data_IF_536446736108
#
_entry.id   IF_536446736108
#
_cell.length_a   1.000
_cell.length_b   1.000
_cell.length_c   1.000
_cell.angle_alpha   90.00
_cell.angle_beta   90.00
_cell.angle_gamma   90.00
#
_symmetry.space_group_name_H-M   'P 1'
#
loop_
_entity.id
_entity.type
_entity.pdbx_description
1 polymer ?
#
# COMPACT_ATOMS: atom_id res chain seq x y z
N UNK A 1 -6.88 -22.21 23.39
CA UNK A 1 -5.72 -21.41 23.95
C UNK A 1 -6.18 -21.04 22.26
N UNK A 2 -6.27 -19.06 22.45
CA UNK A 2 -5.90 -18.60 21.45
C UNK A 2 -4.71 -17.82 20.47
N UNK A 3 -4.22 -18.59 19.60
CA UNK A 3 -3.53 -18.58 18.86
C UNK A 3 -2.80 -16.88 18.73
N UNK A 4 -1.59 -16.73 19.54
CA UNK A 4 -1.51 -15.53 19.51
C UNK A 4 -0.93 -15.49 17.76
N UNK A 5 -0.93 -14.66 17.12
CA UNK A 5 -1.13 -14.52 15.60
C UNK A 5 0.41 -13.76 15.34
N UNK A 6 1.43 -14.23 15.14
CA UNK A 6 2.44 -13.39 14.92
C UNK A 6 2.39 -12.25 14.50
N UNK A 7 3.37 -11.43 14.55
CA UNK A 7 2.91 -9.85 13.51
C UNK A 7 4.14 -9.41 12.53
N UNK A 8 4.99 -10.90 12.33
CA UNK A 8 5.96 -11.08 11.32
C UNK A 8 5.40 -10.98 9.93
N UNK A 9 4.17 -11.65 9.72
CA UNK A 9 3.25 -12.49 8.73
C UNK A 9 2.56 -11.30 7.83
N UNK A 10 2.32 -10.00 9.06
CA UNK A 10 1.52 -9.01 8.49
C UNK A 10 2.41 -8.28 7.46
N UNK A 11 3.63 -7.86 7.48
CA UNK A 11 4.48 -7.02 6.71
C UNK A 11 4.71 -7.58 5.08
N UNK A 12 5.03 -8.76 5.18
CA UNK A 12 4.94 -9.08 3.94
C UNK A 12 4.22 -9.31 2.66
N UNK A 13 2.93 -9.88 3.45
CA UNK A 13 1.74 -9.52 3.02
C UNK A 13 1.39 -8.24 2.16
N UNK A 14 1.91 -7.02 2.60
CA UNK A 14 1.42 -5.74 2.84
C UNK A 14 2.29 -5.18 1.16
N UNK A 15 3.35 -5.89 0.93
CA UNK A 15 4.45 -5.55 -0.43
C UNK A 15 3.79 -5.77 -1.30
N UNK A 16 3.36 -6.73 -1.72
CA UNK A 16 2.01 -7.47 -2.99
C UNK A 16 1.48 -6.36 -3.21
N UNK A 17 0.71 -6.08 -1.56
CA UNK A 17 -0.98 -5.52 -2.00
C UNK A 17 -0.31 -3.71 -2.41
N UNK A 18 0.71 -3.18 -1.80
CA UNK A 18 1.24 -2.39 -2.10
C UNK A 18 1.42 -2.08 -3.48
N UNK A 19 1.77 -2.23 -4.04
CA UNK A 19 2.05 -2.89 -5.44
C UNK A 19 1.02 -2.74 -6.32
N UNK A 20 -0.11 -3.05 -6.12
CA UNK A 20 -1.19 -3.74 -6.47
C UNK A 20 -2.02 -2.51 -6.40
N UNK A 21 -1.82 -1.68 -5.29
CA UNK A 21 -2.27 0.03 -5.06
C UNK A 21 -1.69 1.05 -6.30
N UNK A 22 -0.35 0.70 -6.30
CA UNK A 22 0.06 1.69 -7.69
C UNK A 22 -0.13 1.25 -8.53
N UNK A 23 -0.71 0.25 -8.98
CA UNK A 23 -0.92 -0.35 -10.55
C UNK A 23 -2.25 0.22 -10.42
N UNK A 24 -3.50 0.24 -9.48
CA UNK A 24 -4.79 1.22 -9.79
C UNK A 24 -4.71 2.66 -9.75
N UNK A 25 -3.78 3.09 -8.69
CA UNK A 25 -3.26 4.66 -9.38
C UNK A 25 -3.04 4.68 -10.74
N UNK A 26 -2.11 4.05 -11.13
CA UNK A 26 -1.49 4.12 -12.63
C UNK A 26 -2.63 3.95 -13.90
N UNK A 27 -3.50 3.35 -13.32
CA UNK A 27 -5.17 3.18 -13.99
C UNK A 27 -6.28 4.22 -13.76
N UNK A 28 -5.59 4.83 -12.94
CA UNK A 28 -6.76 6.20 -12.62
C UNK A 28 -7.53 6.34 -11.91
N UNK A 29 -7.47 4.76 -11.01
CA UNK A 29 -8.67 4.94 -9.95
C UNK A 29 -8.53 5.90 -8.89
N UNK A 30 -9.61 6.44 -8.11
CA UNK A 30 -9.50 7.20 -7.01
C UNK A 30 -8.97 6.54 -5.99
N UNK A 31 -8.60 7.32 -5.21
CA UNK A 31 -7.74 6.88 -3.49
C UNK A 31 -9.20 5.89 -3.10
N UNK A 32 -10.57 6.52 -3.08
CA UNK A 32 -11.39 5.65 -2.23
C UNK A 32 -11.84 4.27 -2.57
N UNK A 33 -11.92 4.41 -4.11
CA UNK A 33 -11.99 2.94 -4.68
C UNK A 33 -10.86 2.24 -4.54
N UNK A 34 -9.72 2.83 -4.23
CA UNK A 34 -8.81 1.49 -4.22
C UNK A 34 -8.90 1.00 -2.67
N UNK A 35 -9.13 2.29 -1.78
CA UNK A 35 -9.78 1.84 -0.43
C UNK A 35 -10.40 0.99 0.10
N UNK A 36 -11.66 0.79 -0.51
CA UNK A 36 -12.87 -0.07 -1.20
C UNK A 36 -12.17 -1.46 -1.28
N UNK A 37 -11.60 -1.69 -2.48
CA UNK A 37 -11.15 -3.09 -2.98
C UNK A 37 -10.34 -3.39 -2.12
N UNK A 38 -9.53 -3.15 -1.24
CA UNK A 38 -8.77 -3.74 -0.70
C UNK A 38 -9.09 -3.76 1.41
N UNK A 39 -10.07 -3.11 1.26
CA UNK A 39 -10.80 -3.32 2.53
C UNK A 39 -9.97 -1.94 3.34
N UNK A 40 -9.64 -0.97 3.25
CA UNK A 40 -8.10 0.44 3.52
C UNK A 40 -9.09 1.79 3.52
N UNK A 41 -8.72 2.81 4.55
CA UNK A 41 -9.01 4.19 4.50
C UNK A 41 -8.33 4.54 3.25
N UNK A 42 -8.99 5.64 2.64
CA UNK A 42 -7.92 6.12 1.77
C UNK A 42 -7.04 6.92 2.60
N UNK A 43 -6.94 7.42 3.49
CA UNK A 43 -5.64 8.05 4.15
C UNK A 43 -4.55 6.96 4.24
N UNK A 44 -4.77 6.01 3.93
CA UNK A 44 -3.88 4.67 4.23
C UNK A 44 -3.36 4.59 2.88
N UNK A 45 -4.08 4.26 1.66
CA UNK A 45 -3.75 4.95 0.25
C UNK A 45 -2.90 5.61 -0.12
N UNK A 46 -3.77 6.99 0.29
CA UNK A 46 -2.18 7.76 0.70
C UNK A 46 -1.00 7.70 1.27
N UNK A 47 -0.88 7.40 2.29
CA UNK A 47 -0.02 7.21 3.21
C UNK A 47 1.17 6.13 2.38
N UNK A 48 0.95 4.88 1.55
CA UNK A 48 1.45 3.98 0.98
C UNK A 48 2.25 4.77 -0.62
N UNK A 49 1.24 5.25 -1.12
CA UNK A 49 1.59 6.11 -2.43
C UNK A 49 2.59 6.70 -2.08
N UNK A 50 2.36 8.01 -1.43
CA UNK A 50 3.92 8.72 -0.58
C UNK A 50 4.84 8.35 -0.36
N UNK A 51 5.10 6.97 -0.08
CA UNK A 51 6.11 5.91 0.28
C UNK A 51 6.83 5.36 -0.80
N UNK A 52 6.19 5.58 -1.81
CA UNK A 52 6.63 5.00 -2.93
C UNK A 52 7.35 5.82 -4.09
N UNK A 53 6.45 6.82 -3.94
CA UNK A 53 6.94 7.86 -4.80
C UNK A 53 8.09 8.69 -3.86
N UNK A 54 8.43 8.86 -2.62
CA UNK A 54 9.27 8.72 -2.12
C UNK A 54 11.11 8.06 -1.87
N UNK A 55 10.15 6.58 -2.27
CA UNK A 55 11.28 5.42 -2.44
C UNK A 55 11.88 5.79 -4.25
N UNK A 56 10.64 6.36 -4.89
CA UNK A 56 11.26 6.27 -6.23
C UNK A 56 11.92 7.59 -6.71
N UNK A 57 12.07 8.97 -6.00
CA UNK A 57 12.51 9.51 -5.95
C UNK A 57 14.08 9.64 -5.36
N UNK A 58 14.32 8.65 -4.01
CA UNK A 58 14.89 8.20 -3.61
C UNK A 58 16.31 7.40 -4.74
N UNK A 59 15.64 6.75 -5.08
CA UNK A 59 16.05 6.05 -6.20
C UNK A 59 16.57 6.73 -7.46
N UNK A 60 15.77 7.67 -7.46
CA UNK A 60 15.71 8.53 -9.17
C UNK A 60 17.25 9.56 -8.64
N UNK A 61 17.61 9.69 -7.81
CA UNK A 61 18.88 10.79 -7.19
C UNK A 61 18.29 12.15 -7.58
N UNK A 62 18.92 13.33 -6.34
CA UNK A 62 18.74 14.49 -6.92
C UNK A 62 18.72 15.36 -8.44
#
# INVERSE_FOLDING_TARGET
>A
MSEKREPSERKDRNLGRDQEILQHRAAGKSLQDIGRIYGISRERVRQILRRFEEADRASAGP
#
